data_IF_603729176409
#
_entry.id   IF_603729176409
#
_cell.length_a   1.000
_cell.length_b   1.000
_cell.length_c   1.000
_cell.angle_alpha   90.00
_cell.angle_beta   90.00
_cell.angle_gamma   90.00
#
_symmetry.space_group_name_H-M   'P 1'
#
loop_
_entity.id
_entity.type
_entity.pdbx_description
1 polymer ?
#
# COMPACT_ATOMS: atom_id res chain seq x y z
N UNK A 1 14.54 18.09 22.49
CA UNK A 1 13.35 16.89 21.54
C UNK A 1 13.11 15.38 22.24
N UNK A 2 13.76 14.90 23.16
CA UNK A 2 13.38 13.25 23.64
C UNK A 2 12.55 13.61 23.93
N UNK A 3 11.88 14.25 24.85
CA UNK A 3 10.93 14.32 25.70
C UNK A 3 9.52 14.83 24.70
N UNK A 4 9.56 15.51 23.99
CA UNK A 4 8.48 15.83 23.02
C UNK A 4 8.29 14.89 22.02
N UNK A 5 8.70 14.08 21.77
CA UNK A 5 8.79 12.18 21.49
C UNK A 5 7.84 11.15 22.55
N UNK A 6 8.74 11.58 23.33
CA UNK A 6 7.89 10.52 24.44
C UNK A 6 6.55 11.32 24.63
N UNK A 7 6.38 12.46 25.04
CA UNK A 7 4.51 12.44 25.26
C UNK A 7 3.76 12.31 24.01
N UNK A 8 4.36 12.45 22.95
CA UNK A 8 3.70 12.37 21.34
C UNK A 8 3.22 11.19 21.81
N UNK A 9 4.39 10.07 21.34
CA UNK A 9 4.12 8.73 21.66
C UNK A 9 3.24 8.30 22.91
N UNK A 10 2.86 8.51 23.82
CA UNK A 10 2.46 8.61 25.08
C UNK A 10 0.86 8.71 24.81
N UNK A 11 0.16 10.48 23.93
CA UNK A 11 -0.86 10.54 23.50
C UNK A 11 -1.45 9.83 22.33
N UNK A 12 -0.60 9.44 21.27
CA UNK A 12 -1.03 8.44 20.84
C UNK A 12 -1.35 7.25 20.93
N UNK A 13 -0.86 6.33 21.80
CA UNK A 13 -0.77 5.24 22.20
C UNK A 13 -1.93 5.48 22.98
N UNK A 14 -2.39 6.39 24.10
CA UNK A 14 -3.76 6.44 24.71
C UNK A 14 -4.81 6.31 24.03
N UNK A 15 -4.75 7.26 22.74
CA UNK A 15 -5.96 7.12 21.90
C UNK A 15 -6.72 5.87 21.32
N UNK A 16 -5.34 5.43 20.79
CA UNK A 16 -5.53 4.10 20.21
C UNK A 16 -5.89 3.09 21.09
N UNK A 17 -5.40 3.01 22.21
CA UNK A 17 -5.54 1.64 23.60
C UNK A 17 -7.18 2.23 23.76
N UNK A 18 -7.85 3.31 23.93
CA UNK A 18 -9.29 3.35 23.87
C UNK A 18 -10.23 3.35 22.68
N UNK A 19 -9.38 3.51 21.49
CA UNK A 19 -9.93 3.25 20.57
C UNK A 19 -10.15 1.51 20.19
N UNK A 20 -9.01 0.79 20.75
CA UNK A 20 -8.84 -0.73 20.30
C UNK A 20 -9.99 -1.40 21.62
N UNK A 21 -9.57 -0.96 22.76
CA UNK A 21 -11.16 -1.59 24.13
C UNK A 21 -12.24 -1.24 23.29
N UNK A 22 -12.63 -0.05 22.96
CA UNK A 22 -13.98 -0.05 22.54
C UNK A 22 -14.24 -1.18 20.88
N UNK A 23 -13.64 -1.06 20.41
CA UNK A 23 -13.44 -1.90 19.19
C UNK A 23 -13.84 -3.13 19.77
N UNK A 24 -13.60 -3.58 20.65
CA UNK A 24 -13.07 -5.13 20.45
C UNK A 24 -14.62 -5.19 21.57
N UNK A 25 -14.58 -4.27 22.39
CA UNK A 25 -16.18 -3.95 23.33
C UNK A 25 -17.34 -4.44 22.15
N UNK A 26 -17.38 -3.56 21.16
CA UNK A 26 -18.41 -3.30 20.22
C UNK A 26 -18.62 -4.37 19.25
N UNK A 27 -17.90 -5.03 19.04
CA UNK A 27 -17.62 -5.98 18.16
C UNK A 27 -17.10 -7.41 18.02
N UNK A 28 -17.69 -8.93 18.19
CA UNK A 28 -17.22 -10.01 18.59
C UNK A 28 -16.92 -10.70 17.58
N UNK A 29 -17.00 -10.13 16.40
CA UNK A 29 -15.77 -10.62 15.42
C UNK A 29 -14.80 -10.10 14.98
N UNK A 30 -14.17 -9.34 15.80
CA UNK A 30 -12.90 -8.27 15.89
C UNK A 30 -11.71 -9.36 16.07
N UNK A 31 -10.58 -9.64 16.10
CA UNK A 31 -9.67 -10.87 16.58
C UNK A 31 -8.58 -10.17 16.78
N UNK A 32 -7.86 -9.10 15.75
CA UNK A 32 -7.09 -8.26 16.48
C UNK A 32 -7.43 -7.08 15.59
N UNK A 33 -7.32 -6.12 16.69
CA UNK A 33 -6.75 -4.67 16.66
C UNK A 33 -5.31 -3.67 16.68
N UNK A 34 -4.28 -3.69 15.87
CA UNK A 34 -3.11 -2.85 16.13
C UNK A 34 -2.74 -1.92 15.82
N UNK A 35 -1.79 -1.29 15.89
CA UNK A 35 -1.03 -0.01 15.21
C UNK A 35 -0.07 -0.55 14.12
N UNK A 36 -0.01 0.27 13.39
CA UNK A 36 1.18 -0.05 12.40
C UNK A 36 1.81 1.57 11.91
N UNK A 37 2.54 1.69 10.99
CA UNK A 37 3.15 2.68 10.68
C UNK A 37 4.29 3.62 11.46
N UNK A 38 3.78 4.79 11.64
CA UNK A 38 4.85 6.25 12.02
C UNK A 38 4.68 5.70 13.94
N UNK A 39 3.18 5.50 14.43
CA UNK A 39 2.89 5.37 16.08
C UNK A 39 3.21 4.02 16.71
N UNK A 40 3.35 2.80 16.14
CA UNK A 40 3.88 1.54 16.20
C UNK A 40 5.38 1.57 16.13
N UNK A 41 6.41 2.49 14.60
CA UNK A 41 7.86 2.66 15.01
C UNK A 41 8.02 3.69 15.91
N UNK A 42 7.24 4.61 16.72
CA UNK A 42 7.74 5.42 17.15
C UNK A 42 8.42 6.74 16.76
N UNK A 43 8.13 6.90 15.30
CA UNK A 43 8.57 7.91 14.67
C UNK A 43 7.76 9.45 14.65
N UNK A 44 6.30 8.81 15.33
CA UNK A 44 5.69 9.90 15.42
C UNK A 44 5.34 11.01 16.01
N UNK A 45 5.23 11.79 15.95
CA UNK A 45 4.99 13.73 16.06
C UNK A 45 3.69 14.15 16.11
N UNK A 46 3.06 14.37 17.33
CA UNK A 46 2.00 15.25 17.82
C UNK A 46 1.73 16.49 17.32
N UNK A 47 0.97 17.60 16.80
CA UNK A 47 -0.41 16.77 16.18
C UNK A 47 -0.09 16.58 14.52
N UNK A 48 1.19 16.06 13.83
CA UNK A 48 1.32 15.64 12.69
C UNK A 48 1.31 14.20 11.94
N UNK A 49 1.20 13.19 12.78
CA UNK A 49 1.19 12.19 12.75
C UNK A 49 -0.33 11.75 12.80
N UNK A 50 -0.29 10.58 11.80
CA UNK A 50 -1.53 9.97 11.73
C UNK A 50 -1.35 8.89 12.34
N UNK A 51 -2.96 8.37 12.97
CA UNK A 51 -2.86 6.93 13.51
C UNK A 51 -3.22 5.70 12.27
N UNK A 52 -2.07 5.41 11.95
CA UNK A 52 -2.85 4.28 11.02
C UNK A 52 -2.95 2.20 12.03
N UNK A 53 -4.68 2.01 11.60
CA UNK A 53 -5.04 0.90 12.16
C UNK A 53 -4.97 -0.49 11.56
N UNK A 54 -4.55 -1.66 12.33
CA UNK A 54 -5.01 -2.86 11.31
C UNK A 54 -6.05 -3.44 12.15
N UNK A 55 -7.40 -3.99 11.58
CA UNK A 55 -7.96 -4.90 12.01
C UNK A 55 -8.74 -6.10 11.54
N UNK A 56 -8.37 -7.17 12.29
CA UNK A 56 -8.59 -8.34 11.26
C UNK A 56 -9.98 -8.72 12.12
N UNK A 57 -11.11 -9.56 11.32
CA UNK A 57 -12.28 -10.15 11.35
C UNK A 57 -12.18 -11.66 11.46
N UNK A 58 -12.71 -12.58 12.30
CA UNK A 58 -13.20 -13.90 12.13
C UNK A 58 -13.99 -14.06 10.96
N UNK A 59 -15.07 -13.34 10.62
CA UNK A 59 -15.98 -13.14 10.01
C UNK A 59 -16.90 -12.21 9.51
N UNK A 60 -17.72 -12.34 8.52
CA UNK A 60 -17.93 -11.06 7.94
C UNK A 60 -19.57 -10.20 8.42
N UNK A 61 -19.92 -11.58 9.66
CA UNK A 61 -21.23 -11.16 10.18
C UNK A 61 -21.44 -9.57 10.46
N UNK A 62 -20.33 -8.61 10.95
CA UNK A 62 -20.41 -7.42 11.86
C UNK A 62 -20.11 -6.14 10.42
N UNK A 63 -19.64 -6.54 9.27
CA UNK A 63 -18.70 -5.81 8.75
C UNK A 63 -19.34 -4.68 8.53
N UNK A 64 -20.58 -4.46 8.21
CA UNK A 64 -21.22 -3.22 7.61
C UNK A 64 -21.12 -1.97 8.88
N UNK A 65 -21.56 -2.89 10.47
CA UNK A 65 -21.77 -2.52 11.75
C UNK A 65 -20.04 -1.51 11.79
N UNK A 66 -19.41 -2.47 11.81
CA UNK A 66 -17.98 -1.92 11.79
C UNK A 66 -17.38 -0.91 10.91
N UNK A 67 -17.80 -0.74 9.57
CA UNK A 67 -17.67 -0.25 8.44
C UNK A 67 -18.32 1.53 8.97
N UNK A 68 -19.52 1.33 9.29
CA UNK A 68 -20.03 2.62 9.54
C UNK A 68 -19.71 3.03 10.86
N UNK A 69 -19.20 2.27 11.86
CA UNK A 69 -18.48 2.78 12.94
C UNK A 69 -16.87 3.46 12.70
N UNK A 70 -16.00 3.33 11.69
CA UNK A 70 -14.98 3.14 11.63
C UNK A 70 -14.79 5.13 10.70
N UNK A 71 -15.98 4.44 10.09
CA UNK A 71 -16.42 5.90 8.90
C UNK A 71 -16.82 7.11 10.10
N UNK A 72 -17.08 6.78 11.42
CA UNK A 72 -17.78 7.84 11.88
C UNK A 72 -16.32 8.39 13.29
N UNK A 73 -15.57 7.14 13.52
CA UNK A 73 -14.27 7.32 13.93
C UNK A 73 -13.16 8.36 13.22
N UNK A 74 -13.05 8.46 11.78
CA UNK A 74 -12.36 9.08 10.85
C UNK A 74 -12.89 10.43 11.08
N UNK A 75 -14.58 10.24 10.99
CA UNK A 75 -14.85 12.16 10.52
C UNK A 75 -14.93 12.79 12.57
N UNK A 76 -14.86 12.08 13.15
CA UNK A 76 -14.71 12.64 14.75
C UNK A 76 -13.60 12.47 15.52
N UNK A 77 -12.76 11.91 15.04
CA UNK A 77 -11.32 12.02 15.59
C UNK A 77 -10.22 11.75 14.29
N UNK A 78 -9.35 13.30 13.96
CA UNK A 78 -8.78 13.69 13.17
C UNK A 78 -7.49 13.20 12.94
N UNK A 79 -7.03 12.09 14.24
CA UNK A 79 -5.64 11.68 14.09
C UNK A 79 -6.25 9.95 13.38
N UNK A 80 -7.07 9.29 13.30
CA UNK A 80 -6.84 8.09 12.40
C UNK A 80 -7.04 8.43 10.91
N UNK A 81 -6.31 8.21 10.09
CA UNK A 81 -6.44 8.03 8.94
C UNK A 81 -6.68 7.24 7.58
N UNK A 82 -5.67 5.70 8.37
CA UNK A 82 -6.14 4.94 7.65
C UNK A 82 -6.15 3.26 8.48
N UNK A 83 -7.08 2.94 7.94
CA UNK A 83 -6.99 1.53 8.00
C UNK A 83 -7.15 0.52 7.42
N UNK A 84 -6.10 -0.61 8.04
CA UNK A 84 -6.52 -2.00 6.83
C UNK A 84 -7.69 -2.68 7.59
N UNK A 85 -8.63 -3.49 6.83
CA UNK A 85 -9.38 -4.63 7.28
C UNK A 85 -9.47 -5.80 6.75
N UNK A 86 -8.98 -7.05 7.55
CA UNK A 86 -8.60 -8.02 7.16
C UNK A 86 -9.43 -8.84 7.57
N UNK A 87 -10.26 -10.24 6.81
CA UNK A 87 -10.78 -11.07 6.87
C UNK A 87 -9.74 -12.40 7.01
N UNK A 88 -9.76 -13.14 8.38
CA UNK A 88 -8.50 -13.53 8.58
C UNK A 88 -8.58 -15.11 7.65
N UNK A 89 -9.45 -15.93 7.68
CA UNK A 89 -9.67 -16.97 6.44
C UNK A 89 -9.47 -16.95 5.19
N UNK A 90 -9.50 -15.52 4.82
CA UNK A 90 -9.03 -14.92 3.09
C UNK A 90 -7.53 -14.41 3.14
N UNK A 91 -6.96 -14.49 4.17
CA UNK A 91 -5.38 -13.33 4.56
C UNK A 91 -4.75 -14.52 3.43
N UNK A 92 -4.27 -15.89 4.12
CA UNK A 92 -3.32 -16.85 3.84
C UNK A 92 -3.54 -16.90 2.33
N UNK A 93 -4.95 -17.00 1.78
CA UNK A 93 -4.83 -16.85 -0.06
C UNK A 93 -4.02 -15.81 -0.68
N UNK A 94 -3.75 -14.79 -0.14
CA UNK A 94 -3.02 -13.68 -0.63
C UNK A 94 -1.85 -13.48 -0.02
N UNK A 95 -1.05 -13.90 0.62
CA UNK A 95 0.30 -13.48 1.19
C UNK A 95 1.31 -13.39 0.52
N UNK A 96 1.31 -14.48 -0.34
CA UNK A 96 2.14 -15.06 -1.64
C UNK A 96 2.71 -13.64 -2.31
N UNK A 97 1.58 -12.61 -2.45
CA UNK A 97 1.77 -11.05 -3.85
C UNK A 97 1.94 -9.98 -2.32
N UNK A 98 2.22 -10.59 -1.03
CA UNK A 98 2.71 -9.57 -0.68
C UNK A 98 3.73 -8.78 -0.51
N UNK A 99 4.11 -7.30 -0.42
CA UNK A 99 5.31 -6.84 -0.25
C UNK A 99 6.02 -6.78 1.19
N UNK A 100 7.28 -7.57 0.84
CA UNK A 100 7.68 -7.97 2.11
C UNK A 100 8.41 -6.60 3.40
N UNK A 101 8.40 -5.77 2.25
CA UNK A 101 9.39 -4.36 3.08
C UNK A 101 7.51 -3.28 3.77
N UNK A 102 6.10 -3.58 3.18
CA UNK A 102 5.24 -3.11 3.54
C UNK A 102 4.58 -3.61 4.56
N UNK A 103 4.92 -5.50 4.11
CA UNK A 103 4.35 -6.41 5.57
C UNK A 103 5.28 -5.93 6.95
N UNK A 104 6.29 -5.20 6.72
CA UNK A 104 7.48 -5.10 7.52
C UNK A 104 6.65 -4.07 8.26
N UNK A 105 5.61 -2.96 8.08
CA UNK A 105 5.15 -1.73 8.27
C UNK A 105 3.89 -2.52 9.53
N UNK A 106 3.47 -3.48 9.57
CA UNK A 106 2.19 -3.32 9.98
C UNK A 106 2.37 -4.67 11.08
N UNK A 107 2.46 -4.98 12.30
CA UNK A 107 3.25 -6.00 13.01
C UNK A 107 2.09 -7.14 13.62
N UNK A 108 0.87 -7.32 12.39
CA UNK A 108 -0.18 -8.40 12.53
C UNK A 108 0.34 -8.69 10.73
N UNK A 109 1.27 -8.88 10.21
CA UNK A 109 1.65 -8.83 8.95
C UNK A 109 2.90 -10.05 9.35
N UNK A 110 3.61 -9.47 10.21
CA UNK A 110 4.55 -9.97 10.76
C UNK A 110 4.81 -11.71 10.96
N UNK A 111 3.75 -12.47 11.28
CA UNK A 111 3.47 -13.45 11.45
C UNK A 111 3.20 -13.98 10.34
N UNK A 112 3.34 -13.87 9.38
CA UNK A 112 3.45 -14.41 7.62
C UNK A 112 5.03 -13.94 7.55
N UNK A 113 5.89 -13.43 7.85
CA UNK A 113 7.16 -13.04 7.48
C UNK A 113 7.99 -14.01 6.58
N UNK A 114 7.80 -15.19 6.34
CA UNK A 114 8.25 -16.13 5.46
C UNK A 114 7.70 -16.28 4.43
N UNK A 115 6.42 -16.09 4.17
CA UNK A 115 5.60 -16.14 3.22
C UNK A 115 5.59 -15.24 2.17
N UNK A 116 5.93 -13.25 2.33
CA UNK A 116 5.87 -12.48 1.97
C UNK A 116 7.32 -12.41 0.43
N UNK A 117 6.93 -11.42 -0.04
CA UNK A 117 7.74 -11.48 -1.40
C UNK A 117 8.60 -10.61 -1.21
N UNK A 118 10.11 -11.01 -0.87
CA UNK A 118 11.60 -10.33 -0.69
C UNK A 118 12.20 -9.96 -1.81
N UNK A 119 11.50 -9.52 -3.07
CA UNK A 119 12.76 -9.84 -4.55
C UNK A 119 12.82 -8.35 -4.27
N UNK A 120 14.10 -8.02 -5.39
CA UNK A 120 14.61 -7.05 -5.94
C UNK A 120 13.51 -5.58 -6.32
N UNK A 121 13.14 -6.32 -7.34
CA UNK A 121 11.50 -5.57 -8.12
C UNK A 121 10.76 -4.81 -6.70
N UNK A 122 10.06 -6.26 -5.79
CA UNK A 122 9.47 -5.86 -4.71
C UNK A 122 10.17 -4.52 -4.15
N UNK A 123 11.37 -4.63 -3.35
CA UNK A 123 11.76 -3.68 -2.39
C UNK A 123 11.54 -2.16 -3.15
N UNK A 124 11.71 -2.68 -4.97
CA UNK A 124 12.04 -1.03 -5.94
C UNK A 124 10.20 -0.76 -6.29
N UNK A 125 9.63 -1.49 -5.70
CA UNK A 125 8.05 -0.89 -5.89
C UNK A 125 7.84 -0.20 -4.53
N UNK A 126 8.17 -0.87 -3.21
CA UNK A 126 8.00 -0.04 -2.39
C UNK A 126 8.69 1.14 -1.86
N UNK A 127 9.82 1.15 -2.57
CA UNK A 127 11.06 2.62 -2.40
C UNK A 127 9.46 3.60 -3.24
N UNK A 128 9.21 3.14 -4.46
CA UNK A 128 8.50 3.93 -5.20
C UNK A 128 7.37 4.77 -5.07
N UNK A 129 6.13 3.48 -4.12
CA UNK A 129 5.19 3.81 -3.11
C UNK A 129 5.80 4.94 -2.31
N UNK A 130 6.87 4.84 -1.54
CA UNK A 130 7.12 5.83 -0.41
C UNK A 130 7.08 7.25 -0.79
N UNK A 131 8.41 7.31 -2.52
CA UNK A 131 8.68 8.68 -2.47
C UNK A 131 7.38 9.04 -2.75
N UNK A 132 6.17 9.06 -3.92
CA UNK A 132 5.04 8.73 -4.26
C UNK A 132 4.32 9.33 -3.01
N UNK A 133 3.71 8.66 -1.57
CA UNK A 133 3.02 9.09 -0.51
C UNK A 133 3.84 10.33 -0.02
N UNK A 134 5.05 10.61 -0.26
CA UNK A 134 5.42 11.72 0.24
C UNK A 134 5.66 12.98 -0.41
N UNK A 135 5.51 12.71 -1.72
CA UNK A 135 5.36 14.03 -2.92
C UNK A 135 4.39 15.16 -2.31
N UNK A 136 5.16 16.14 -2.51
CA UNK A 136 4.44 17.73 -1.96
C UNK A 136 4.68 18.02 -0.30
N UNK A 137 4.71 17.07 0.44
CA UNK A 137 5.15 17.44 1.81
C UNK A 137 6.17 18.39 1.96
N UNK A 138 6.58 19.77 1.57
CA UNK A 138 7.33 20.20 2.04
C UNK A 138 8.36 19.81 3.09
N UNK A 139 9.52 19.81 3.61
CA UNK A 139 10.32 19.81 4.64
C UNK A 139 10.14 20.89 5.91
N UNK A 140 9.03 20.50 6.44
CA UNK A 140 8.81 21.78 7.72
C UNK A 140 8.99 20.63 8.90
N UNK A 141 9.63 19.54 9.11
CA UNK A 141 10.16 18.79 10.45
C UNK A 141 11.06 17.92 9.20
N UNK A 142 11.99 17.68 10.81
CA UNK A 142 13.07 16.91 10.41
C UNK A 142 12.69 15.52 10.59
N UNK A 143 12.27 14.60 9.50
CA UNK A 143 12.23 13.35 9.32
C UNK A 143 12.89 12.12 9.03
N UNK A 144 14.58 12.94 9.54
CA UNK A 144 15.77 11.84 9.57
C UNK A 144 15.11 10.24 10.30
N UNK A 145 14.77 10.18 11.31
CA UNK A 145 14.14 8.95 11.81
C UNK A 145 13.47 7.80 10.87
N UNK A 146 12.76 8.61 10.03
CA UNK A 146 11.34 8.23 9.38
C UNK A 146 12.34 7.28 7.94
N UNK A 147 13.66 8.45 7.60
CA UNK A 147 13.90 8.03 6.61
C UNK A 147 15.14 6.86 6.71
N UNK A 148 15.27 7.17 8.15
CA UNK A 148 16.82 6.00 8.00
C UNK A 148 16.01 4.76 8.61
N UNK A 149 14.78 4.31 8.94
CA UNK A 149 13.65 3.78 8.96
C UNK A 149 13.65 2.93 7.73
N UNK A 150 13.13 3.49 6.51
CA UNK A 150 13.32 3.11 5.32
C UNK A 150 13.90 2.71 4.67
N UNK A 151 15.80 3.74 4.92
CA UNK A 151 16.77 3.42 4.18
C UNK A 151 17.50 1.50 4.59
N UNK A 152 17.09 1.28 5.86
CA UNK A 152 17.26 -0.05 6.39
C UNK A 152 16.29 -1.10 6.24
N UNK A 153 14.87 -0.95 6.04
CA UNK A 153 14.36 -1.95 5.53
C UNK A 153 14.81 -2.16 3.73
N UNK A 154 15.25 -0.95 2.86
CA UNK A 154 15.44 -1.17 1.60
C UNK A 154 17.18 -1.17 1.26
N UNK A 155 17.76 -1.59 2.46
CA UNK A 155 19.22 -1.65 2.45
C UNK A 155 19.93 -0.93 1.85
N UNK A 156 19.80 0.64 2.23
CA UNK A 156 20.74 2.00 1.80
C UNK A 156 21.39 1.93 3.08
N UNK A 157 22.60 2.46 3.20
CA UNK A 157 22.96 2.46 4.02
C UNK A 157 23.43 4.23 3.66
N UNK A 158 23.63 4.72 4.99
CA UNK A 158 23.40 5.94 5.63
C UNK A 158 23.04 7.30 4.49
N UNK A 159 21.35 6.80 4.53
CA UNK A 159 20.46 7.90 3.98
C UNK A 159 19.74 8.10 4.93
N UNK A 160 20.01 9.55 5.30
CA UNK A 160 19.49 10.25 5.96
C UNK A 160 18.31 10.89 5.56
N UNK A 161 18.25 11.46 4.03
CA UNK A 161 17.13 12.46 3.54
C UNK A 161 16.45 11.76 2.86
N UNK A 162 15.11 12.70 2.71
CA UNK A 162 14.51 11.72 1.16
C UNK A 162 15.03 12.39 -0.42
N UNK A 163 15.72 12.88 -0.28
CA UNK A 163 16.62 13.65 -1.26
C UNK A 163 17.58 12.29 -1.80
N UNK A 164 18.26 12.31 -0.95
CA UNK A 164 19.44 10.98 -0.76
C UNK A 164 18.87 9.58 -1.39
N UNK A 165 17.53 9.08 -0.39
CA UNK A 165 16.91 8.05 -1.18
C UNK A 165 16.25 8.58 -2.28
N UNK A 166 15.60 9.21 -2.83
CA UNK A 166 15.23 9.65 -4.28
C UNK A 166 16.32 9.14 -5.39
N UNK A 167 17.57 9.59 -5.00
CA UNK A 167 18.79 8.94 -5.66
C UNK A 167 19.11 8.14 -5.53
N UNK A 168 19.28 7.48 -4.74
CA UNK A 168 19.59 5.93 -4.68
C UNK A 168 18.45 5.05 -5.29
N UNK A 169 17.32 5.48 -4.88
CA UNK A 169 16.20 5.18 -6.36
C UNK A 169 16.08 5.02 -7.34
N UNK A 170 16.91 6.06 -8.01
CA UNK A 170 16.76 6.87 -9.51
C UNK A 170 18.00 6.08 -10.01
N UNK A 171 19.37 5.47 -8.97
CA UNK A 171 19.92 4.80 -9.65
C UNK A 171 20.06 3.16 -9.38
N UNK A 172 19.32 2.79 -8.95
CA UNK A 172 18.74 1.53 -8.81
C UNK A 172 17.82 1.08 -9.89
N UNK A 173 17.33 1.84 -10.40
CA UNK A 173 16.36 1.84 -11.69
C UNK A 173 17.58 1.93 -12.72
N UNK A 174 18.11 2.61 -12.55
CA UNK A 174 18.77 2.46 -14.16
C UNK A 174 19.99 1.94 -13.97
N UNK A 175 20.12 0.86 -12.73
CA UNK A 175 21.07 -0.55 -12.86
C UNK A 175 19.88 -1.63 -13.55
N UNK A 176 18.70 -1.80 -12.97
CA UNK A 176 17.93 -2.25 -13.20
C UNK A 176 17.08 -2.94 -14.36
N UNK A 177 17.57 -1.72 -15.17
CA UNK A 177 16.55 -0.74 -16.80
C UNK A 177 17.20 -0.17 -17.71
N UNK A 178 18.41 -0.15 -17.39
CA UNK A 178 19.17 0.18 -18.36
C UNK A 178 18.89 1.86 -19.35
N UNK A 179 18.46 2.46 -18.68
CA UNK A 179 18.02 4.25 -19.02
C UNK A 179 17.75 4.71 -17.81
N UNK A 180 18.65 6.20 -17.81
CA UNK A 180 18.75 7.48 -16.76
C UNK A 180 17.30 7.63 -16.48
N UNK A 181 16.64 7.48 -15.30
CA UNK A 181 15.62 7.96 -14.58
C UNK A 181 15.46 9.42 -14.21
N UNK A 182 14.63 10.15 -14.68
CA UNK A 182 14.41 11.51 -13.77
C UNK A 182 12.38 11.59 -13.30
N UNK A 183 12.48 11.04 -11.72
CA UNK A 183 11.31 10.83 -11.59
C UNK A 183 10.54 12.40 -11.20
N UNK A 184 11.37 13.70 -11.26
CA UNK A 184 11.01 14.64 -11.03
C UNK A 184 9.81 15.38 -13.07
N UNK A 185 10.58 14.79 -13.94
CA UNK A 185 10.29 14.54 -15.36
C UNK A 185 9.25 13.63 -15.37
N UNK A 186 8.80 12.53 -15.02
CA UNK A 186 7.54 11.73 -15.01
C UNK A 186 6.42 12.18 -14.46
N UNK A 187 6.31 13.21 -14.43
CA UNK A 187 5.18 13.90 -14.03
C UNK A 187 3.83 14.54 -15.27
N UNK A 188 4.63 14.40 -16.44
CA UNK A 188 3.99 14.94 -17.52
C UNK A 188 2.99 13.59 -18.52
N UNK A 189 3.99 12.22 -18.54
CA UNK A 189 3.63 11.35 -18.60
C UNK A 189 4.38 10.34 -17.76
N UNK A 190 3.75 9.97 -16.88
CA UNK A 190 4.21 9.27 -15.62
C UNK A 190 4.49 7.51 -16.14
N UNK A 191 5.67 7.03 -16.34
CA UNK A 191 5.88 5.74 -16.69
C UNK A 191 5.00 4.48 -16.41
N UNK A 192 4.24 3.56 -16.81
CA UNK A 192 3.69 2.66 -15.78
C UNK A 192 4.05 2.02 -14.67
N UNK A 193 5.87 1.10 -14.91
CA UNK A 193 7.05 1.19 -14.11
C UNK A 193 7.05 1.73 -12.92
N UNK A 194 7.43 2.84 -12.84
CA UNK A 194 7.13 4.10 -11.95
C UNK A 194 5.84 4.27 -10.94
N UNK A 195 4.75 4.51 -11.72
CA UNK A 195 3.80 4.46 -10.84
C UNK A 195 2.71 4.36 -11.94
N UNK A 196 1.95 3.24 -11.32
CA UNK A 196 0.62 2.41 -11.77
C UNK A 196 -0.29 3.03 -11.83
N UNK A 197 -0.55 3.72 -10.31
CA UNK A 197 -1.68 4.24 -10.40
C UNK A 197 -1.93 5.87 -11.09
N UNK A 198 -0.78 6.46 -11.17
CA UNK A 198 -0.73 7.82 -11.96
C UNK A 198 -0.81 7.57 -13.23
N UNK A 199 0.16 6.80 -13.98
CA UNK A 199 -0.26 6.10 -15.24
C UNK A 199 -1.78 5.35 -15.56
N UNK A 200 -2.25 5.18 -15.08
CA UNK A 200 -4.12 4.70 -15.16
C UNK A 200 -4.70 5.82 -15.11
N UNK A 201 -4.64 7.04 -13.74
CA UNK A 201 -5.39 8.13 -14.13
C UNK A 201 -4.90 8.98 -15.71
N UNK A 202 -3.90 8.99 -15.75
CA UNK A 202 -3.16 9.79 -17.12
C UNK A 202 -3.83 9.09 -18.44
N UNK A 203 -3.99 7.97 -17.89
CA UNK A 203 -4.25 7.25 -19.14
C UNK A 203 -6.30 7.56 -19.51
N UNK A 204 -6.83 7.66 -18.55
CA UNK A 204 -8.02 7.42 -18.61
C UNK A 204 -8.38 8.96 -18.99
N UNK A 205 -7.72 10.06 -18.03
CA UNK A 205 -7.91 11.17 -18.44
C UNK A 205 -7.83 12.05 -19.81
N UNK A 206 -6.59 11.44 -20.41
CA UNK A 206 -6.43 11.71 -21.51
C UNK A 206 -6.68 10.72 -22.92
N UNK A 207 -7.65 9.79 -22.66
CA UNK A 207 -8.34 8.44 -23.20
C UNK A 207 -7.45 7.79 -24.20
N UNK A 208 -6.39 7.31 -23.61
CA UNK A 208 -5.39 6.49 -24.53
C UNK A 208 -4.89 5.65 -24.22
N UNK A 209 -5.77 4.87 -23.08
CA UNK A 209 -5.57 3.96 -22.28
C UNK A 209 -5.27 2.27 -22.85
N UNK A 210 -5.91 2.39 -24.39
CA UNK A 210 -5.64 1.19 -25.48
C UNK A 210 -4.19 0.92 -25.75
N UNK A 211 -4.19 2.62 -26.23
CA UNK A 211 -3.26 2.89 -26.92
C UNK A 211 -1.55 2.42 -25.92
N UNK A 212 -1.70 2.89 -24.89
CA UNK A 212 -0.69 2.55 -24.03
C UNK A 212 -0.68 1.19 -23.76
N UNK A 213 -1.88 0.79 -23.38
CA UNK A 213 -1.87 -0.82 -23.25
C UNK A 213 -1.10 -1.14 -23.94
N UNK A 214 -1.26 -1.35 -25.57
CA UNK A 214 -0.77 -2.09 -26.50
C UNK A 214 1.26 -2.03 -26.21
N UNK A 215 1.39 -0.89 -25.94
CA UNK A 215 3.05 -0.40 -25.24
C UNK A 215 3.50 -1.42 -24.44
N UNK A 216 2.59 -2.36 -23.91
CA UNK A 216 3.67 -2.23 -22.49
C UNK A 216 4.18 -4.13 -23.24
N UNK A 217 3.89 -4.21 -23.94
CA UNK A 217 4.14 -5.50 -24.97
C UNK A 217 5.72 -5.33 -25.29
N UNK A 218 6.15 -4.41 -25.47
CA UNK A 218 7.76 -3.53 -26.24
C UNK A 218 8.50 -3.31 -24.70
N UNK A 219 7.73 -3.36 -23.50
CA UNK A 219 9.00 -3.37 -22.22
C UNK A 219 10.06 -4.38 -22.36
N UNK A 220 11.17 -3.93 -22.03
CA UNK A 220 11.78 -5.42 -21.30
C UNK A 220 11.38 -5.68 -19.95
N UNK A 221 12.09 -7.21 -19.76
CA UNK A 221 11.49 -8.31 -18.90
C UNK A 221 11.87 -7.55 -17.25
N UNK A 222 12.60 -6.68 -17.04
CA UNK A 222 13.04 -6.50 -15.91
C UNK A 222 11.90 -4.86 -15.42
N UNK A 223 11.43 -4.51 -16.42
CA UNK A 223 10.19 -3.32 -16.30
C UNK A 223 9.01 -4.05 -15.95
N UNK A 224 8.79 -5.02 -16.82
CA UNK A 224 7.81 -5.80 -16.86
C UNK A 224 7.50 -6.70 -15.45
N UNK A 225 8.43 -6.82 -14.97
CA UNK A 225 8.25 -7.49 -14.07
C UNK A 225 8.55 -6.31 -12.54
N UNK A 226 8.80 -5.33 -12.40
CA UNK A 226 8.26 -4.11 -11.89
C UNK A 226 6.76 -3.34 -11.91
N UNK A 227 6.08 -3.63 -13.01
CA UNK A 227 4.52 -3.48 -13.54
C UNK A 227 4.07 -4.37 -12.92
N UNK A 228 4.30 -5.87 -12.59
CA UNK A 228 3.99 -6.92 -12.24
C UNK A 228 3.81 -6.77 -10.28
N UNK A 229 5.04 -6.06 -10.17
CA UNK A 229 5.05 -5.75 -8.52
C UNK A 229 4.11 -4.96 -8.01
N UNK A 230 3.93 -3.66 -9.00
CA UNK A 230 3.05 -2.88 -8.58
C UNK A 230 1.51 -2.91 -8.39
N UNK A 231 1.09 -4.27 -9.87
CA UNK A 231 -0.10 -4.96 -9.65
C UNK A 231 -0.28 -5.58 -8.36
N UNK A 232 0.65 -6.54 -7.81
CA UNK A 232 0.67 -7.21 -6.19
C UNK A 232 0.22 -6.19 -5.15
N UNK A 233 1.00 -4.94 -5.67
CA UNK A 233 0.90 -3.91 -4.53
C UNK A 233 -0.77 -3.52 -4.97
N UNK A 234 -1.12 -2.91 -5.75
CA UNK A 234 -1.95 -2.05 -6.04
C UNK A 234 -3.14 -3.55 -4.93
N UNK A 235 -3.17 -4.75 -5.46
CA UNK A 235 -4.17 -5.90 -5.08
C UNK A 235 -4.28 -5.75 -3.72
N UNK A 236 -2.80 -5.75 -2.97
CA UNK A 236 -3.04 -6.33 -1.92
C UNK A 236 -3.61 -4.71 -0.95
N UNK A 237 -3.31 -3.15 -1.38
CA UNK A 237 -3.93 -2.51 -1.05
C UNK A 237 -5.61 -2.32 -0.96
N UNK A 238 -6.06 -3.14 -2.44
CA UNK A 238 -7.60 -3.45 -2.56
C UNK A 238 -8.37 -4.21 -1.16
N UNK A 239 -7.44 -5.28 -1.39
CA UNK A 239 -7.28 -6.21 -0.19
C UNK A 239 -7.86 -5.57 0.91
N UNK A 240 -7.33 -4.57 1.74
CA UNK A 240 -7.22 -4.18 3.05
C UNK A 240 -8.70 -2.95 2.92
N UNK A 241 -8.65 -3.11 1.87
CA UNK A 241 -10.04 -1.88 1.59
C UNK A 241 -11.27 -1.92 1.32
N UNK A 242 -11.28 -3.22 0.98
CA UNK A 242 -13.06 -4.26 0.33
C UNK A 242 -13.89 -3.68 1.59
N UNK A 243 -13.60 -4.01 2.46
CA UNK A 243 -15.05 -4.10 3.21
C UNK A 243 -14.59 -2.72 3.77
N UNK A 244 -14.44 -1.70 3.73
CA UNK A 244 -14.06 0.03 3.82
C UNK A 244 -14.72 1.02 2.47
N UNK A 245 -14.59 0.66 1.75
CA UNK A 245 -15.17 1.17 0.35
C UNK A 245 -16.22 0.32 0.51
N UNK A 246 -17.50 1.73 0.23
CA UNK A 246 -19.13 1.08 -0.04
C UNK A 246 -19.02 1.21 -1.57
N UNK A 247 -19.13 0.03 -2.22
CA UNK A 247 -19.84 -0.37 -3.52
C UNK A 247 -19.13 0.92 -4.48
N UNK A 248 -18.04 1.23 -4.76
CA UNK A 248 -17.96 2.65 -5.39
C UNK A 248 -17.61 1.34 -7.00
N UNK A 249 -18.15 1.88 -8.02
CA UNK A 249 -17.58 1.96 -9.73
C UNK A 249 -16.45 1.69 -9.67
N UNK A 250 -15.89 2.71 -9.39
CA UNK A 250 -13.99 2.61 -9.09
C UNK A 250 -13.63 1.89 -8.59
N UNK A 251 -13.73 0.72 -7.88
CA UNK A 251 -13.39 -0.26 -7.61
C UNK A 251 -13.03 -1.78 -7.88
N UNK A 252 -14.45 -1.74 -8.92
CA UNK A 252 -14.35 -2.98 -10.32
C UNK A 252 -13.79 -2.83 -11.43
N UNK A 253 -14.20 -0.88 -11.36
CA UNK A 253 -12.91 -0.26 -12.86
C UNK A 253 -11.77 -0.69 -12.59
N UNK A 254 -10.87 -0.55 -11.42
CA UNK A 254 -9.84 -0.72 -11.19
C UNK A 254 -9.40 -2.32 -11.19
N UNK A 255 -9.99 -3.08 -10.78
CA UNK A 255 -10.05 -4.13 -10.65
C UNK A 255 -9.83 -4.76 -12.22
N UNK A 256 -10.50 -4.41 -13.04
CA UNK A 256 -11.03 -4.83 -14.49
C UNK A 256 -9.46 -4.28 -15.01
N UNK A 257 -9.38 -3.03 -14.53
CA UNK A 257 -7.89 -2.16 -15.35
C UNK A 257 -6.70 -3.02 -14.85
N UNK A 258 -6.51 -3.54 -13.81
CA UNK A 258 -5.07 -3.96 -13.50
C UNK A 258 -5.00 -5.88 -14.10
N UNK A 259 -6.43 -6.16 -14.76
CA UNK A 259 -6.85 -7.43 -15.54
C UNK A 259 -5.86 -6.62 -16.63
N UNK A 260 -6.57 -6.10 -17.50
CA UNK A 260 -6.19 -5.13 -18.64
C UNK A 260 -4.95 -4.84 -19.18
N UNK A 261 -3.83 -4.42 -17.37
CA UNK A 261 -2.76 -3.91 -17.67
C UNK A 261 -1.76 -5.08 -17.61
N UNK A 262 -2.40 -6.73 -17.22
CA UNK A 262 -2.27 -7.68 -17.23
C UNK A 262 -1.96 -8.66 -18.07
N UNK A 263 -2.92 -8.03 -18.78
CA UNK A 263 -3.21 -8.59 -20.56
C UNK A 263 -1.80 -8.16 -21.48
N UNK A 264 -1.80 -6.54 -21.11
CA UNK A 264 -0.74 -5.96 -21.90
C UNK A 264 0.51 -6.66 -21.77
N UNK A 265 0.94 -7.39 -20.45
CA UNK A 265 2.82 -7.40 -20.19
C UNK A 265 2.64 -8.96 -21.32
N UNK A 266 2.30 -9.44 -22.07
CA UNK A 266 2.38 -10.74 -22.88
C UNK A 266 3.52 -11.05 -22.49
N UNK A 267 4.11 -12.38 -21.59
CA UNK A 267 4.83 -12.71 -20.94
C UNK A 267 4.65 -14.18 -21.59
N UNK A 268 5.56 -14.84 -22.04
CA UNK A 268 5.81 -16.16 -22.42
C UNK A 268 6.31 -17.24 -21.29
N UNK A 269 7.08 -16.69 -20.79
CA UNK A 269 7.33 -17.07 -19.27
C UNK A 269 7.35 -17.09 -17.78
N UNK A 270 6.35 -16.27 -17.47
CA UNK A 270 5.89 -15.72 -16.50
C UNK A 270 4.37 -15.60 -16.26
N UNK A 271 4.35 -16.85 -15.32
CA UNK A 271 3.40 -17.59 -14.81
C UNK A 271 2.02 -16.20 -13.94
N UNK A 272 1.46 -15.48 -14.93
CA UNK A 272 0.42 -14.74 -13.79
C UNK A 272 -1.05 -15.18 -13.51
N UNK A 273 -0.86 -16.74 -13.32
CA UNK A 273 -2.12 -16.82 -12.47
C UNK A 273 -2.51 -16.76 -11.03
N UNK A 274 -1.36 -16.92 -10.85
CA UNK A 274 -1.86 -16.47 -9.29
C UNK A 274 -2.22 -15.27 -8.92
N UNK A 275 -1.60 -14.23 -9.64
CA UNK A 275 -2.20 -12.36 -9.43
C UNK A 275 -4.15 -12.17 -10.52
N UNK A 276 -3.73 -13.18 -11.52
CA UNK A 276 -5.57 -13.44 -11.86
C UNK A 276 -6.38 -13.53 -11.00
N UNK A 277 -5.64 -14.75 -10.09
CA UNK A 277 -6.79 -15.25 -9.17
C UNK A 277 -7.60 -14.57 -7.91
N UNK A 278 -6.16 -13.87 -7.58
CA UNK A 278 -6.36 -13.06 -6.34
C UNK A 278 -7.14 -11.69 -7.07
N UNK A 279 -7.34 -11.67 -8.16
CA UNK A 279 -7.94 -10.06 -8.58
C UNK A 279 -9.50 -10.74 -8.57
N UNK A 280 -9.81 -11.84 -9.22
CA UNK A 280 -10.81 -12.59 -9.32
C UNK A 280 -11.29 -13.16 -8.00
N UNK A 281 -10.57 -13.54 -7.13
CA UNK A 281 -11.01 -13.90 -5.67
C UNK A 281 -11.47 -12.37 -5.21
N UNK A 282 -10.84 -11.15 -4.79
CA UNK A 282 -11.22 -9.81 -5.12
C UNK A 282 -12.48 -9.52 -5.17
N UNK A 283 -12.99 -9.89 -7.04
CA UNK A 283 -14.30 -9.56 -7.70
C UNK A 283 -15.16 -10.04 -6.77
N UNK A 284 -15.02 -11.30 -6.67
CA UNK A 284 -16.43 -12.23 -5.98
C UNK A 284 -16.55 -11.64 -4.74
N UNK A 285 -15.69 -11.14 -3.59
CA UNK A 285 -15.61 -10.83 -2.77
C UNK A 285 -16.29 -9.43 -2.93
N UNK A 286 -16.27 -8.30 -3.52
CA UNK A 286 -16.64 -7.30 -3.90
C UNK A 286 -18.35 -7.57 -4.62
N UNK A 287 -18.79 -8.57 -5.13
CA UNK A 287 -19.80 -9.06 -5.53
C UNK A 287 -20.76 -9.35 -4.66
N UNK A 288 -20.17 -10.53 -3.37
CA UNK A 288 -21.04 -10.90 -2.43
C UNK A 288 -21.95 -9.29 -1.17
N UNK A 289 -20.56 -8.41 -1.37
CA UNK A 289 -21.02 -7.25 -0.24
C UNK A 289 -21.70 -6.01 -0.80
N UNK A 290 -21.40 -6.31 -2.20
CA UNK A 290 -22.29 -5.14 -3.00
C UNK A 290 -23.15 -5.78 -4.19
N UNK A 291 -24.03 -6.44 -3.82
CA UNK A 291 -24.65 -6.90 -4.99
C UNK A 291 -25.74 -6.02 -6.13
N UNK A 292 -25.77 -5.41 -7.54
CA UNK A 292 -26.31 -4.39 -8.21
C UNK A 292 -27.74 -5.03 -7.73
#
# INVERSE_FOLDING_TARGET
MVVINYLSRLIYRLIFYIFKFVTKLNFSTVSYVGLRGSVYRGYCQFPFSDIDVTITLTDTKEIVSIRRYLQKIIKSIPFFCEFNLYLEPKLEGFISIFNGAESLRDPFLWTFQCEVDNSEEALLVFMLKLLQANRGRGVKYNRSVKWQYYSSLCRFEDVYSRDEFKRRVELKLFESCGEEFNLEKSNSSPEVFISLGEWLEHCFKNHCFDEKRSQLVNLSESKKMLVLKQVEWEVMGLLSQIYLVDGQLSYREHLKNLKLVLDGLRLEDLDLSTVYNKINELSDLESLFYPI
#
